data_IF_690171295212
#
_entry.id   IF_690171295212
#
_cell.length_a   1.000
_cell.length_b   1.000
_cell.length_c   1.000
_cell.angle_alpha   90.00
_cell.angle_beta   90.00
_cell.angle_gamma   90.00
#
_symmetry.space_group_name_H-M   'P 1'
#
loop_
_entity.id
_entity.type
_entity.pdbx_description
1 polymer ?
#
# COMPACT_ATOMS: atom_id res chain seq x y z
N UNK A 1 -48.60 17.86 -42.54
CA UNK A 1 -49.13 19.28 -41.87
C UNK A 1 -49.30 17.98 -40.25
N UNK A 2 -48.52 18.40 -39.56
CA UNK A 2 -47.86 19.11 -38.81
C UNK A 2 -47.97 19.23 -36.94
N UNK A 3 -46.91 19.41 -36.80
CA UNK A 3 -46.38 20.29 -35.78
C UNK A 3 -47.23 19.21 -33.91
N UNK A 4 -46.62 18.35 -33.48
CA UNK A 4 -45.72 18.95 -32.07
C UNK A 4 -46.17 18.11 -30.55
N UNK A 5 -45.37 18.67 -29.68
CA UNK A 5 -44.35 18.55 -29.35
C UNK A 5 -43.93 17.43 -28.31
N UNK A 6 -42.91 16.60 -28.32
CA UNK A 6 -41.85 15.97 -27.35
C UNK A 6 -41.67 16.97 -26.13
N UNK A 7 -42.06 16.41 -24.79
CA UNK A 7 -41.07 17.03 -23.91
C UNK A 7 -39.90 16.43 -23.85
N UNK A 8 -38.57 17.24 -24.16
CA UNK A 8 -37.44 16.52 -23.91
C UNK A 8 -37.18 16.83 -21.77
N UNK A 9 -36.76 15.40 -21.61
CA UNK A 9 -35.79 15.78 -20.16
C UNK A 9 -34.45 15.81 -21.05
N UNK A 10 -34.20 16.82 -20.26
CA UNK A 10 -32.70 17.59 -20.33
C UNK A 10 -31.85 16.79 -19.09
N UNK A 11 -31.36 16.12 -18.81
CA UNK A 11 -30.32 15.71 -17.67
C UNK A 11 -29.05 16.73 -18.06
N UNK A 12 -28.80 17.77 -18.05
CA UNK A 12 -28.25 18.59 -18.09
C UNK A 12 -26.89 18.27 -17.04
N UNK A 13 -25.30 18.06 -17.49
CA UNK A 13 -24.73 17.58 -17.04
C UNK A 13 -23.77 18.34 -15.89
N UNK A 14 -24.11 17.97 -14.51
CA UNK A 14 -23.04 18.42 -13.44
C UNK A 14 -22.31 17.13 -13.33
N UNK A 15 -20.72 17.30 -13.81
CA UNK A 15 -19.63 16.51 -13.75
C UNK A 15 -18.75 17.45 -13.55
N UNK A 16 -18.45 18.30 -12.62
CA UNK A 16 -17.43 19.46 -12.21
C UNK A 16 -17.33 19.75 -10.91
N UNK A 17 -15.95 19.20 -10.28
CA UNK A 17 -15.18 19.36 -8.99
C UNK A 17 -15.22 18.24 -8.38
N UNK A 18 -14.73 17.00 -8.96
CA UNK A 18 -13.69 16.06 -8.04
C UNK A 18 -12.16 16.18 -8.54
N UNK A 19 -11.68 17.32 -8.57
CA UNK A 19 -10.36 17.70 -9.52
C UNK A 19 -9.60 17.55 -8.18
N UNK A 20 -9.77 17.39 -6.82
CA UNK A 20 -8.57 17.51 -5.68
C UNK A 20 -7.85 16.30 -5.30
N UNK A 21 -6.23 16.49 -6.25
CA UNK A 21 -5.41 15.39 -5.73
C UNK A 21 -5.69 15.03 -4.06
N UNK A 22 -6.38 14.14 -3.72
CA UNK A 22 -6.91 13.50 -2.42
C UNK A 22 -5.04 13.02 -1.66
N UNK A 23 -4.91 13.88 -0.58
CA UNK A 23 -3.89 13.12 -0.03
C UNK A 23 -4.43 12.71 1.66
N UNK A 24 -5.49 12.54 1.93
CA UNK A 24 -6.39 12.08 3.30
C UNK A 24 -6.36 10.51 3.85
N UNK A 25 -5.94 9.70 2.58
CA UNK A 25 -5.91 8.30 2.46
C UNK A 25 -4.60 7.11 3.30
N UNK A 26 -4.46 6.89 4.44
CA UNK A 26 -3.50 6.32 5.11
C UNK A 26 -3.88 4.47 5.26
N UNK A 27 -2.90 3.82 4.89
CA UNK A 27 -3.05 2.29 4.85
C UNK A 27 -1.59 1.78 5.67
N UNK A 28 -2.37 0.40 6.44
CA UNK A 28 -0.68 -0.05 7.31
C UNK A 28 -1.03 -1.52 6.63
N UNK A 29 -0.92 -2.20 5.80
CA UNK A 29 -1.01 -3.72 5.74
C UNK A 29 0.24 -4.54 5.74
N UNK A 30 -0.19 -5.77 6.03
CA UNK A 30 1.12 -7.07 6.31
C UNK A 30 0.65 -7.78 5.51
N UNK A 31 1.59 -8.55 5.20
CA UNK A 31 1.42 -9.61 3.89
C UNK A 31 2.17 -10.73 4.71
N UNK A 32 1.49 -12.36 4.80
CA UNK A 32 2.88 -13.37 5.24
C UNK A 32 2.12 -13.97 4.32
N UNK A 33 2.85 -14.87 3.88
CA UNK A 33 3.44 -15.49 2.53
C UNK A 33 3.74 -17.17 2.91
N UNK A 34 3.62 -18.45 3.06
CA UNK A 34 4.25 -19.73 3.49
C UNK A 34 4.17 -20.86 2.04
N UNK A 35 5.06 -21.02 1.94
CA UNK A 35 4.85 -22.40 1.14
C UNK A 35 5.61 -23.12 1.93
N UNK A 36 5.32 -25.09 0.97
CA UNK A 36 5.15 -26.34 2.11
C UNK A 36 6.64 -27.18 1.02
N UNK A 37 7.17 -26.57 0.26
CA UNK A 37 8.47 -26.89 -0.61
C UNK A 37 8.44 -25.93 -1.07
N UNK A 38 9.33 -24.87 -0.45
CA UNK A 38 10.35 -23.69 -0.93
C UNK A 38 11.24 -24.12 -2.20
N UNK A 39 11.55 -23.78 -3.28
CA UNK A 39 12.77 -23.39 -4.28
C UNK A 39 13.85 -22.69 -3.76
N UNK A 40 15.10 -23.45 -4.38
CA UNK A 40 16.46 -22.72 -3.69
C UNK A 40 16.68 -21.72 -3.29
N UNK A 41 16.84 -20.76 -2.87
CA UNK A 41 16.41 -19.19 -2.40
C UNK A 41 15.37 -18.85 -1.77
N UNK A 42 14.18 -19.45 -2.02
CA UNK A 42 12.84 -18.53 -1.88
C UNK A 42 12.68 -19.39 -0.29
N UNK A 43 12.50 -18.45 0.80
CA UNK A 43 12.16 -18.53 2.15
C UNK A 43 10.78 -19.31 2.36
N UNK A 44 10.67 -20.55 3.23
CA UNK A 44 9.59 -20.91 3.51
C UNK A 44 8.11 -19.90 3.61
N UNK A 45 8.59 -19.24 4.79
CA UNK A 45 7.58 -18.51 5.03
C UNK A 45 8.65 -16.79 5.42
N UNK A 46 7.61 -15.95 4.66
CA UNK A 46 8.16 -14.21 4.82
C UNK A 46 6.96 -13.33 5.31
N UNK A 47 6.83 -12.48 5.80
CA UNK A 47 6.08 -11.69 6.54
C UNK A 47 6.88 -10.21 6.11
N UNK A 48 5.85 -9.04 5.70
CA UNK A 48 6.51 -8.00 5.13
C UNK A 48 5.12 -6.84 5.29
N UNK A 49 5.28 -6.06 5.96
CA UNK A 49 4.87 -4.46 6.53
C UNK A 49 4.69 -3.68 5.46
N UNK A 50 3.86 -2.71 5.09
CA UNK A 50 3.68 -1.35 4.44
C UNK A 50 2.76 -0.51 4.95
N UNK A 51 3.20 0.57 4.85
CA UNK A 51 2.47 2.25 4.65
C UNK A 51 2.58 2.48 3.93
N UNK A 52 1.46 3.19 3.06
CA UNK A 52 0.94 3.85 1.48
C UNK A 52 1.89 3.10 0.73
N UNK A 53 2.15 1.61 0.64
CA UNK A 53 2.42 1.42 -0.54
C UNK A 53 4.14 1.20 -0.08
N UNK A 54 4.61 2.06 1.04
CA UNK A 54 6.50 1.63 1.36
C UNK A 54 6.37 0.56 2.22
N UNK A 55 7.53 -0.27 1.62
CA UNK A 55 7.99 -1.67 2.68
C UNK A 55 9.02 -0.83 3.96
N UNK A 56 8.29 -1.37 5.31
CA UNK A 56 8.45 -0.84 6.14
C UNK A 56 9.37 -1.61 6.83
N UNK A 57 9.18 -3.40 7.06
CA UNK A 57 9.55 -3.91 7.71
C UNK A 57 9.22 -5.67 6.45
N UNK A 58 10.43 -6.69 6.91
CA UNK A 58 10.43 -7.98 6.39
C UNK A 58 11.14 -8.82 7.56
N UNK A 59 10.24 -9.77 7.18
CA UNK A 59 10.90 -10.91 8.03
C UNK A 59 10.67 -12.25 6.94
N UNK A 60 11.96 -12.93 7.16
CA UNK A 60 11.75 -14.36 6.28
C UNK A 60 12.38 -15.40 7.39
N UNK A 61 11.88 -16.72 7.02
CA UNK A 61 12.86 -18.20 7.70
C UNK A 61 13.69 -18.07 7.30
N UNK A 62 15.12 -17.72 6.40
CA UNK A 62 16.36 -18.15 6.12
C UNK A 62 17.19 -17.40 7.28
N UNK A 63 16.87 -16.07 7.86
CA UNK A 63 17.81 -15.28 8.76
C UNK A 63 16.82 -15.72 10.51
N UNK A 64 15.44 -15.85 10.10
CA UNK A 64 14.37 -16.23 11.58
C UNK A 64 14.72 -14.53 12.24
N UNK A 65 14.84 -13.26 11.58
CA UNK A 65 14.61 -11.98 12.03
C UNK A 65 13.73 -11.07 11.21
N UNK A 66 13.54 -9.84 12.17
CA UNK A 66 12.45 -8.98 11.43
C UNK A 66 13.51 -7.83 11.09
N UNK A 67 13.42 -7.38 10.01
CA UNK A 67 14.13 -6.00 10.11
C UNK A 67 13.84 -5.01 9.31
N UNK A 68 13.91 -3.72 9.46
CA UNK A 68 13.44 -2.48 9.21
C UNK A 68 14.24 -2.34 8.01
N UNK A 69 13.05 -2.14 7.17
CA UNK A 69 13.20 -1.82 5.23
C UNK A 69 12.96 -0.40 5.04
N UNK A 70 12.23 0.87 5.63
CA UNK A 70 13.04 2.12 5.70
C UNK A 70 13.76 2.44 6.57
N UNK A 71 14.58 3.72 6.19
CA UNK A 71 15.48 4.29 7.41
C UNK A 71 14.70 4.85 8.56
N UNK A 72 12.90 5.32 8.49
CA UNK A 72 12.27 6.34 9.42
C UNK A 72 12.16 5.12 10.10
N UNK A 73 11.85 3.81 10.06
CA UNK A 73 11.28 2.60 10.92
C UNK A 73 13.07 2.15 12.00
N UNK A 74 13.74 2.10 11.29
CA UNK A 74 15.03 1.97 11.91
C UNK A 74 15.37 3.04 13.32
N UNK A 75 15.36 4.58 12.56
CA UNK A 75 15.82 5.72 13.11
C UNK A 75 15.01 5.99 14.71
N UNK A 76 13.64 5.26 14.42
CA UNK A 76 12.39 5.78 15.29
C UNK A 76 12.09 4.49 16.29
N UNK A 77 12.25 3.24 16.28
CA UNK A 77 12.06 2.28 17.34
C UNK A 77 13.26 1.81 17.51
N UNK A 78 13.33 1.14 18.68
CA UNK A 78 14.23 1.01 19.59
C UNK A 78 14.23 -0.89 19.53
N UNK A 79 15.59 -1.35 19.82
CA UNK A 79 15.73 -3.05 19.93
C UNK A 79 14.80 -3.81 19.88
N UNK A 80 14.59 -3.31 21.45
CA UNK A 80 12.75 -4.09 21.69
C UNK A 80 12.15 -4.34 20.96
N UNK A 81 11.68 -3.17 20.48
CA UNK A 81 10.65 -3.42 19.10
C UNK A 81 11.03 -4.35 18.06
N UNK A 82 12.24 -4.30 17.91
CA UNK A 82 12.47 -5.67 16.54
C UNK A 82 12.92 -6.94 16.98
N UNK A 83 13.33 -6.76 18.33
CA UNK A 83 13.21 -8.35 19.31
C UNK A 83 11.95 -8.66 18.98
N UNK A 84 11.00 -7.90 19.69
CA UNK A 84 9.51 -8.74 20.26
C UNK A 84 9.02 -8.88 18.48
N UNK A 85 8.90 -8.21 17.60
CA UNK A 85 8.58 -8.36 16.21
C UNK A 85 9.13 -9.66 15.29
N UNK A 86 10.27 -9.59 15.80
CA UNK A 86 11.29 -10.94 15.92
C UNK A 86 10.46 -12.55 16.29
N UNK A 87 10.38 -12.11 17.68
CA UNK A 87 9.56 -13.86 18.11
C UNK A 87 8.19 -13.43 17.30
N UNK A 88 7.50 -12.61 17.21
CA UNK A 88 5.84 -12.58 16.44
C UNK A 88 6.44 -13.48 15.12
N UNK A 89 7.37 -12.96 14.04
CA UNK A 89 7.88 -13.62 13.32
C UNK A 89 7.95 -15.37 13.29
N UNK A 90 8.84 -15.52 13.98
CA UNK A 90 9.01 -16.98 14.39
C UNK A 90 8.28 -17.96 14.61
N UNK A 91 7.28 -16.92 16.13
CA UNK A 91 5.75 -17.71 15.81
C UNK A 91 4.93 -18.29 14.92
N UNK A 92 4.75 -16.92 14.44
CA UNK A 92 3.69 -16.90 12.77
C UNK A 92 4.43 -18.15 12.08
N UNK A 93 5.67 -18.34 11.75
CA UNK A 93 6.62 -19.27 10.62
C UNK A 93 6.24 -20.41 10.96
N UNK A 94 6.43 -20.88 12.32
CA UNK A 94 6.05 -22.15 13.02
C UNK A 94 4.38 -22.76 12.84
N UNK A 95 2.91 -21.69 12.93
CA UNK A 95 2.09 -21.95 12.63
C UNK A 95 1.61 -21.78 11.49
N UNK A 96 2.50 -21.05 10.51
CA UNK A 96 2.06 -21.61 9.06
C UNK A 96 2.67 -22.79 8.50
N UNK A 97 4.09 -23.13 9.13
CA UNK A 97 4.20 -24.68 8.79
C UNK A 97 2.81 -25.82 9.27
N UNK A 98 2.21 -25.48 10.39
CA UNK A 98 1.40 -25.91 10.99
C UNK A 98 -0.14 -26.57 9.98
N UNK A 99 -0.11 -25.45 9.64
CA UNK A 99 -1.60 -24.73 8.91
C UNK A 99 -1.03 -25.38 7.60
N UNK A 100 -0.22 -25.32 6.99
CA UNK A 100 -0.58 -26.06 5.37
C UNK A 100 -0.17 -27.25 5.60
N UNK A 101 0.35 -27.83 6.56
CA UNK A 101 -0.11 -29.42 6.80
C UNK A 101 -1.33 -29.98 6.96
N UNK A 102 -2.18 -28.85 7.73
CA UNK A 102 -3.72 -29.20 8.09
C UNK A 102 -4.45 -29.06 6.64
N UNK A 103 -4.17 -28.49 5.93
CA UNK A 103 -5.09 -27.90 5.24
C UNK A 103 -4.55 -28.84 3.97
N UNK A 104 -3.20 -28.81 3.25
CA UNK A 104 -3.26 -30.51 3.11
C UNK A 104 -3.87 -31.57 3.47
N UNK A 105 -3.81 -32.02 4.48
CA UNK A 105 -5.02 -33.02 4.68
C UNK A 105 -5.83 -33.00 4.68
N UNK A 106 -6.68 -31.33 4.86
CA UNK A 106 -7.97 -31.44 4.99
C UNK A 106 -8.76 -31.54 3.27
N UNK A 107 -7.74 -31.20 1.99
CA UNK A 107 -8.16 -30.67 0.96
C UNK A 107 -7.72 -32.67 0.48
N UNK A 108 -7.35 -33.43 1.21
CA UNK A 108 -7.08 -34.52 0.45
C UNK A 108 -5.73 -34.45 -0.53
N UNK A 109 -4.77 -33.50 -0.33
CA UNK A 109 -3.55 -33.26 -1.27
C UNK A 109 -2.38 -34.26 -1.10
N UNK A 110 -1.51 -34.13 -2.45
CA UNK A 110 -0.70 -34.98 -1.81
C UNK A 110 0.31 -34.64 -3.14
N UNK A 111 1.68 -34.54 -2.75
CA UNK A 111 3.05 -34.27 -4.10
C UNK A 111 2.95 -33.29 -4.94
N UNK A 112 2.27 -32.07 -4.25
CA UNK A 112 2.46 -30.59 -5.02
C UNK A 112 3.16 -29.34 -3.83
N UNK A 113 3.64 -28.58 -4.13
CA UNK A 113 3.99 -27.36 -3.55
C UNK A 113 2.95 -26.92 -3.29
N UNK A 114 2.70 -26.73 -1.47
CA UNK A 114 1.49 -25.49 -1.67
C UNK A 114 1.69 -24.56 -0.93
N UNK A 115 0.61 -23.15 -1.06
CA UNK A 115 0.99 -22.07 -0.75
C UNK A 115 -0.37 -21.46 0.56
N UNK A 116 0.22 -20.56 1.58
CA UNK A 116 -1.21 -20.00 2.30
C UNK A 116 -0.46 -18.13 2.37
N UNK A 117 -1.49 -17.64 2.22
CA UNK A 117 -1.09 -16.48 1.99
C UNK A 117 -2.21 -15.61 3.27
N UNK A 118 -1.71 -14.47 3.79
CA UNK A 118 -2.63 -13.49 4.70
C UNK A 118 -2.29 -12.61 4.47
N UNK A 119 -3.33 -11.48 4.02
CA UNK A 119 -3.32 -9.79 3.81
C UNK A 119 -4.37 -9.48 5.30
N UNK A 120 -3.75 -8.87 5.94
CA UNK A 120 -4.12 -8.17 6.92
C UNK A 120 -3.90 -6.49 7.20
N UNK A 121 -4.62 -5.69 7.87
CA UNK A 121 -4.42 -4.53 7.90
C UNK A 121 -5.37 -3.64 8.32
N UNK A 122 -5.32 -2.37 7.90
CA UNK A 122 -6.13 -1.18 8.49
C UNK A 122 -5.78 0.15 7.84
N UNK A 123 -7.32 0.54 7.84
CA UNK A 123 -6.75 2.23 6.92
C UNK A 123 -7.36 3.41 7.66
N UNK A 124 -7.26 4.51 7.64
CA UNK A 124 -7.64 6.01 8.24
C UNK A 124 -8.23 6.63 6.19
N UNK A 125 -9.62 6.50 6.39
CA UNK A 125 -10.09 7.74 5.46
C UNK A 125 -9.81 8.81 5.85
N UNK A 126 -9.92 9.75 4.74
CA UNK A 126 -9.93 11.12 5.08
C UNK A 126 -10.76 11.74 5.83
N UNK A 127 -12.33 11.18 5.75
CA UNK A 127 -13.10 11.45 7.24
C UNK A 127 -12.73 11.45 8.40
N UNK A 128 -11.55 10.59 8.66
CA UNK A 128 -11.32 10.28 10.06
C UNK A 128 -11.83 8.79 10.08
N UNK A 129 -12.32 8.25 9.39
CA UNK A 129 -13.29 6.63 9.71
C UNK A 129 -12.30 5.61 8.83
N UNK A 130 -12.34 4.72 9.92
CA UNK A 130 -11.41 3.42 9.56
C UNK A 130 -12.26 2.24 9.49
N UNK A 131 -11.28 1.69 8.52
CA UNK A 131 -11.71 -0.07 7.90
C UNK A 131 -10.73 -0.84 8.74
N UNK A 132 -10.77 -2.29 8.53
CA UNK A 132 -9.84 -3.56 8.80
C UNK A 132 -10.35 -4.71 8.22
N UNK A 133 -9.08 -5.13 7.66
CA UNK A 133 -8.95 -6.52 6.62
C UNK A 133 -8.29 -7.32 7.26
N UNK A 134 -8.89 -8.87 7.23
CA UNK A 134 -8.12 -9.82 6.95
C UNK A 134 -8.69 -10.94 6.48
N UNK A 135 -7.70 -11.20 5.54
CA UNK A 135 -8.10 -12.24 4.66
C UNK A 135 -7.17 -13.37 4.65
N UNK A 136 -6.98 -14.75 4.29
CA UNK A 136 -6.73 -15.74 3.69
C UNK A 136 -6.94 -16.58 2.78
N UNK A 137 -5.73 -17.33 2.06
CA UNK A 137 -5.80 -17.61 0.24
C UNK A 137 -4.83 -18.82 0.68
N UNK A 138 -5.44 -20.25 0.21
CA UNK A 138 -4.64 -21.06 0.10
C UNK A 138 -4.53 -21.61 -1.35
N UNK A 139 -3.45 -21.95 -2.42
CA UNK A 139 -2.95 -22.01 -2.86
C UNK A 139 -3.27 -21.07 -4.38
N UNK A 140 -3.00 -19.83 -3.86
CA UNK A 140 -3.77 -18.64 -4.62
C UNK A 140 -5.44 -18.49 -4.97
N UNK A 141 -5.88 -18.88 -4.26
CA UNK A 141 -7.57 -19.11 -4.27
C UNK A 141 -7.92 -18.66 -2.46
N UNK A 142 -8.80 -17.79 -2.87
CA UNK A 142 -9.42 -17.28 -1.30
C UNK A 142 -9.90 -18.65 -0.54
N UNK A 143 -9.61 -18.34 1.09
CA UNK A 143 -9.71 -19.20 1.98
C UNK A 143 -10.98 -18.58 2.64
N UNK A 144 -10.83 -17.80 3.66
CA UNK A 144 -11.32 -17.05 4.35
C UNK A 144 -11.51 -15.61 4.57
N UNK A 145 -12.11 -14.98 5.18
CA UNK A 145 -12.37 -13.25 5.29
C UNK A 145 -12.78 -13.01 6.96
N UNK A 146 -12.43 -11.89 7.48
CA UNK A 146 -13.27 -11.71 9.03
C UNK A 146 -14.23 -10.59 8.16
N UNK A 147 -15.29 -10.54 8.23
CA UNK A 147 -16.15 -9.29 8.85
C UNK A 147 -16.10 -8.61 9.32
N UNK A 148 -15.65 -7.37 9.48
CA UNK A 148 -15.31 -6.90 10.66
C UNK A 148 -16.70 -6.49 11.26
N UNK A 149 -17.54 -5.88 10.79
CA UNK A 149 -18.71 -5.30 11.60
C UNK A 149 -20.04 -6.20 11.75
N UNK A 150 -20.02 -7.30 10.91
CA UNK A 150 -20.66 -8.63 11.87
C UNK A 150 -20.09 -9.45 12.29
N UNK A 151 -18.51 -9.52 12.96
CA UNK A 151 -17.57 -10.07 13.88
C UNK A 151 -17.81 -11.34 13.08
N UNK A 152 -18.40 -11.53 12.03
CA UNK A 152 -18.25 -13.11 11.46
C UNK A 152 -17.33 -13.21 10.54
N UNK A 153 -17.17 -14.72 10.11
CA UNK A 153 -15.96 -15.11 8.70
C UNK A 153 -16.90 -15.61 7.66
N UNK A 154 -16.66 -15.42 6.06
CA UNK A 154 -17.09 -15.98 5.28
C UNK A 154 -16.11 -16.63 4.95
N UNK A 155 -16.36 -17.70 4.63
CA UNK A 155 -15.30 -18.99 4.29
C UNK A 155 -15.48 -19.26 2.25
N UNK A 156 -14.71 -19.30 1.63
CA UNK A 156 -14.69 -19.63 0.54
C UNK A 156 -15.40 -20.59 -0.46
N UNK A 157 -15.05 -22.04 0.66
CA UNK A 157 -15.63 -23.51 -0.05
C UNK A 157 -16.03 -24.10 1.02
N UNK A 158 -16.68 -25.47 1.15
CA UNK A 158 -16.58 -26.47 1.83
C UNK A 158 -15.70 -26.64 3.38
N UNK A 159 -14.08 -26.61 2.70
CA UNK A 159 -12.63 -26.95 4.29
C UNK A 159 -13.27 -25.79 4.68
N UNK A 160 -12.94 -25.21 3.84
CA UNK A 160 -13.20 -23.62 4.93
C UNK A 160 -14.12 -23.67 5.61
N UNK A 161 -15.21 -24.00 5.55
CA UNK A 161 -16.33 -23.80 6.69
C UNK A 161 -15.81 -24.56 7.83
N UNK A 162 -15.12 -25.85 8.09
CA UNK A 162 -14.81 -26.19 8.73
C UNK A 162 -13.59 -25.33 10.49
N UNK A 163 -12.87 -24.54 9.01
CA UNK A 163 -12.30 -23.19 9.81
C UNK A 163 -13.07 -22.42 11.05
N UNK A 164 -13.76 -22.07 9.69
CA UNK A 164 -15.14 -20.89 10.22
C UNK A 164 -15.80 -21.28 11.56
N UNK A 165 -16.34 -22.59 11.31
CA UNK A 165 -17.06 -22.92 12.55
C UNK A 165 -16.08 -22.58 13.76
N UNK A 166 -14.90 -23.41 13.88
CA UNK A 166 -14.20 -23.71 14.72
C UNK A 166 -13.83 -22.23 15.28
N UNK A 167 -13.28 -21.37 14.53
CA UNK A 167 -13.46 -19.78 14.93
C UNK A 167 -14.63 -19.08 15.43
N UNK A 168 -15.96 -19.34 14.90
CA UNK A 168 -16.88 -19.06 15.25
C UNK A 168 -17.43 -19.52 16.37
N UNK A 169 -16.97 -20.73 17.08
CA UNK A 169 -17.46 -21.67 18.11
C UNK A 169 -16.41 -20.41 19.16
N UNK A 170 -15.53 -19.90 19.28
CA UNK A 170 -14.90 -19.21 20.21
C UNK A 170 -15.16 -18.29 20.26
N UNK A 171 -16.06 -17.56 20.47
CA UNK A 171 -16.57 -15.90 20.67
C UNK A 171 -15.10 -14.93 20.78
N UNK A 172 -13.95 -15.35 21.74
CA UNK A 172 -13.08 -14.41 21.87
C UNK A 172 -12.19 -14.21 20.79
N UNK A 173 -12.54 -14.94 19.46
CA UNK A 173 -11.33 -14.88 18.21
C UNK A 173 -11.77 -13.91 17.42
N UNK A 174 -13.42 -13.06 17.34
CA UNK A 174 -13.90 -12.68 16.54
C UNK A 174 -13.38 -11.17 17.80
N UNK A 175 -13.54 -11.22 18.32
CA UNK A 175 -13.16 -10.22 19.14
C UNK A 175 -12.01 -9.73 19.66
N UNK A 176 -11.13 -10.32 19.51
CA UNK A 176 -9.41 -10.26 19.82
C UNK A 176 -8.92 -9.87 18.01
N UNK A 177 -9.70 -10.24 17.33
CA UNK A 177 -9.19 -9.75 15.34
C UNK A 177 -10.11 -8.35 15.25
N UNK A 178 -10.95 -8.53 15.86
CA UNK A 178 -11.90 -6.86 16.06
C UNK A 178 -10.62 -5.60 17.24
N UNK A 179 -10.41 -6.20 17.64
CA UNK A 179 -9.76 -5.34 19.01
C UNK A 179 -8.15 -4.91 18.15
N UNK A 180 -7.51 -5.63 17.47
CA UNK A 180 -6.79 -5.26 17.19
C UNK A 180 -7.09 -4.21 15.84
N UNK A 181 -7.40 -4.83 14.59
CA UNK A 181 -8.00 -4.37 13.71
C UNK A 181 -8.42 -2.47 13.99
N UNK A 182 -9.53 -2.67 15.10
CA UNK A 182 -10.26 -0.75 14.74
C UNK A 182 -9.37 -0.28 16.33
N UNK A 183 -7.78 -1.06 16.90
CA UNK A 183 -7.56 -0.68 17.61
C UNK A 183 -6.11 -0.41 17.62
N UNK A 184 -5.01 -1.52 17.64
CA UNK A 184 -3.99 -1.70 17.93
C UNK A 184 -3.33 -1.52 16.31
N UNK A 185 -4.16 -1.64 15.41
CA UNK A 185 -3.49 -1.73 13.80
C UNK A 185 -3.43 -0.26 13.42
N UNK A 186 -4.63 0.67 14.39
CA UNK A 186 -4.77 2.48 13.76
C UNK A 186 -3.75 3.15 14.82
N UNK A 187 -3.95 2.31 15.86
CA UNK A 187 -2.89 3.27 17.18
C UNK A 187 -1.09 2.96 16.23
N UNK A 188 -0.76 1.91 15.65
CA UNK A 188 0.73 1.44 14.83
C UNK A 188 0.43 2.69 13.53
N UNK A 189 -0.21 2.64 12.41
CA UNK A 189 -0.39 3.50 11.77
C UNK A 189 -0.03 4.73 11.83
N UNK A 190 -0.40 5.10 13.03
CA UNK A 190 -0.78 6.85 13.65
C UNK A 190 0.58 6.89 13.69
N UNK A 191 1.48 6.09 14.25
CA UNK A 191 2.57 6.08 14.93
C UNK A 191 3.61 5.93 13.66
N UNK A 192 3.24 5.14 12.79
CA UNK A 192 4.18 4.96 11.54
C UNK A 192 4.36 6.15 10.81
N UNK A 193 3.03 6.85 10.82
CA UNK A 193 2.99 7.86 9.28
C UNK A 193 3.63 9.21 10.26
N UNK A 194 3.82 9.44 11.91
CA UNK A 194 4.38 10.58 12.37
C UNK A 194 5.72 10.37 12.32
N UNK A 195 6.39 9.43 11.76
CA UNK A 195 7.88 8.67 12.16
C UNK A 195 8.47 8.96 10.44
N UNK A 196 7.10 8.61 9.87
CA UNK A 196 7.89 8.44 8.28
C UNK A 196 7.33 9.58 7.39
N UNK A 197 6.97 11.37 8.30
CA UNK A 197 6.03 12.09 6.92
C UNK A 197 6.34 12.10 6.49
N UNK A 198 7.90 12.83 6.49
CA UNK A 198 8.70 13.36 5.30
C UNK A 198 8.75 12.54 4.11
N UNK A 199 9.02 11.42 4.04
CA UNK A 199 9.14 10.06 2.92
C UNK A 199 8.02 10.11 2.82
N UNK A 200 6.74 10.17 3.87
CA UNK A 200 4.60 9.92 3.01
C UNK A 200 4.47 10.74 2.18
N UNK A 201 4.88 11.89 2.86
CA UNK A 201 4.27 12.78 2.39
C UNK A 201 5.28 13.80 0.88
N UNK A 202 6.19 13.09 0.69
CA UNK A 202 6.77 13.43 -0.50
C UNK A 202 6.24 13.19 -1.39
N UNK A 203 6.53 14.35 -2.48
CA UNK A 203 5.67 14.45 -3.87
C UNK A 203 6.85 14.46 -5.38
N UNK A 204 6.88 12.98 -5.82
CA UNK A 204 7.59 13.42 -7.15
C UNK A 204 7.16 13.21 -7.93
N UNK A 205 6.95 14.60 -8.97
CA UNK A 205 6.69 14.60 -10.59
C UNK A 205 7.01 13.14 -11.47
N UNK A 206 6.00 12.99 -12.42
CA UNK A 206 6.68 12.11 -13.29
C UNK A 206 6.93 12.62 -14.40
N UNK A 207 8.57 12.00 -14.60
CA UNK A 207 8.98 12.29 -15.83
C UNK A 207 8.19 11.94 -17.02
N UNK A 208 7.63 12.15 -17.95
CA UNK A 208 7.00 11.78 -19.23
C UNK A 208 7.69 12.27 -20.53
N UNK A 209 7.26 10.71 -21.10
CA UNK A 209 7.78 10.16 -22.93
C UNK A 209 7.06 10.02 -23.55
N UNK A 210 7.23 10.83 -24.43
CA UNK A 210 5.69 10.43 -25.90
C UNK A 210 6.86 10.04 -26.82
N UNK A 211 6.26 8.66 -27.21
CA UNK A 211 7.47 8.15 -28.47
C UNK A 211 5.99 7.22 -29.21
N UNK A 212 6.31 7.06 -30.64
CA UNK A 212 5.49 6.66 -31.48
C UNK A 212 6.53 5.58 -31.95
N UNK A 213 5.85 3.86 -32.51
CA UNK A 213 6.10 2.90 -32.64
C UNK A 213 5.71 3.10 -34.47
N UNK A 214 6.25 2.71 -35.71
CA UNK A 214 5.47 2.25 -37.05
C UNK A 214 5.58 0.84 -37.37
N UNK A 215 4.61 -0.37 -37.29
CA UNK A 215 4.47 -0.99 -37.90
C UNK A 215 3.09 -1.53 -38.73
N UNK A 216 3.91 -2.03 -40.40
CA UNK A 216 2.90 -2.59 -40.72
C UNK A 216 1.79 -1.05 -41.55
N UNK A 217 1.88 -0.12 -41.52
CA UNK A 217 1.48 1.00 -41.65
C UNK A 217 0.22 1.22 -40.64
N UNK A 218 0.64 0.87 -39.39
CA UNK A 218 0.00 1.34 -38.43
C UNK A 218 0.87 1.93 -37.48
N UNK A 219 0.70 3.50 -36.71
CA UNK A 219 1.48 4.26 -35.77
C UNK A 219 1.07 3.96 -34.41
N UNK A 220 1.77 3.29 -33.68
CA UNK A 220 1.02 3.30 -32.34
C UNK A 220 2.11 4.49 -31.18
N UNK A 221 1.43 4.93 -30.51
CA UNK A 221 1.78 6.08 -29.79
C UNK A 221 1.88 5.78 -28.17
N UNK A 222 2.86 5.83 -27.53
CA UNK A 222 3.49 5.49 -26.44
C UNK A 222 3.72 6.94 -25.46
N UNK A 223 2.81 6.65 -24.42
CA UNK A 223 2.93 7.90 -23.06
C UNK A 223 3.48 7.29 -21.80
N UNK A 224 4.54 7.39 -21.47
CA UNK A 224 5.13 6.77 -20.50
C UNK A 224 5.60 7.78 -19.11
N UNK A 225 4.76 7.06 -18.21
CA UNK A 225 5.70 7.99 -17.00
C UNK A 225 6.32 7.25 -16.19
N UNK A 226 7.37 7.88 -15.51
CA UNK A 226 8.69 7.18 -14.55
C UNK A 226 8.75 8.22 -13.25
N UNK A 227 9.45 7.63 -12.50
CA UNK A 227 9.75 8.34 -11.28
C UNK A 227 8.49 9.16 -10.33
N UNK A 228 7.56 8.63 -10.68
CA UNK A 228 6.60 9.79 -9.68
C UNK A 228 5.99 8.40 -8.23
N UNK A 229 5.61 9.29 -7.60
CA UNK A 229 5.01 9.49 -5.96
C UNK A 229 4.35 10.21 -5.54
N UNK A 230 2.90 10.09 -5.25
CA UNK A 230 2.42 8.93 -4.51
C UNK A 230 2.41 7.81 -5.90
N UNK A 231 1.55 6.26 -5.57
CA UNK A 231 1.56 5.38 -6.63
C UNK A 231 0.03 5.67 -6.83
N UNK A 232 -1.24 6.65 -7.19
CA UNK A 232 -1.71 7.22 -8.15
C UNK A 232 -1.98 7.80 -8.84
N UNK A 233 -2.16 7.78 -10.54
CA UNK A 233 -1.72 8.60 -11.42
C UNK A 233 -2.56 8.23 -12.84
N UNK A 234 -3.17 9.69 -13.26
CA UNK A 234 -4.19 8.78 -14.31
C UNK A 234 -3.62 9.39 -15.70
N UNK A 235 -3.20 8.77 -16.79
CA UNK A 235 -2.95 8.93 -17.83
C UNK A 235 -3.75 9.02 -19.19
N UNK A 236 -4.07 9.77 -19.63
CA UNK A 236 -5.28 9.40 -21.12
C UNK A 236 -4.63 10.13 -22.18
N UNK A 237 -4.72 9.34 -23.46
CA UNK A 237 -5.09 10.25 -24.93
C UNK A 237 -5.93 10.97 -25.19
N UNK A 238 -5.91 12.29 -25.51
CA UNK A 238 -6.06 13.41 -26.23
C UNK A 238 -6.52 13.53 -27.80
N UNK A 239 -7.52 13.53 -28.32
CA UNK A 239 -7.63 13.91 -30.01
C UNK A 239 -7.93 14.90 -30.03
N UNK A 240 -7.53 15.64 -30.92
CA UNK A 240 -8.37 17.14 -30.80
C UNK A 240 -8.72 18.08 -29.42
N UNK A 241 -8.56 17.27 -28.41
CA UNK A 241 -8.84 17.84 -27.03
C UNK A 241 -9.47 16.92 -26.46
N UNK A 242 -10.45 15.79 -27.22
CA UNK A 242 -11.40 14.69 -26.62
C UNK A 242 -10.26 13.44 -25.96
N UNK A 243 -11.07 12.70 -24.96
CA UNK A 243 -10.09 11.87 -24.24
C UNK A 243 -11.16 10.64 -25.22
N UNK A 244 -9.96 9.88 -25.28
CA UNK A 244 -9.58 8.65 -25.76
C UNK A 244 -9.87 7.48 -24.90
N UNK A 245 -10.20 7.19 -23.89
CA UNK A 245 -10.32 6.23 -22.96
C UNK A 245 -10.61 4.64 -24.13
N UNK A 246 -11.37 4.61 -24.69
CA UNK A 246 -11.88 3.35 -25.43
C UNK A 246 -11.13 2.32 -26.28
N UNK A 247 -10.41 3.87 -26.63
CA UNK A 247 -8.88 3.18 -27.44
C UNK A 247 -7.76 3.01 -27.16
N UNK A 248 -7.68 3.41 -25.64
CA UNK A 248 -6.26 3.42 -25.22
C UNK A 248 -5.93 2.19 -24.53
N UNK A 249 -4.83 1.74 -24.58
CA UNK A 249 -4.43 0.60 -24.07
C UNK A 249 -3.40 0.63 -22.36
N UNK A 250 -3.60 0.51 -21.52
CA UNK A 250 -2.93 0.63 -20.04
C UNK A 250 -2.03 -0.16 -19.60
N UNK A 251 -1.27 0.09 -19.16
CA UNK A 251 0.12 -0.44 -18.21
C UNK A 251 -0.41 -0.86 -17.26
N UNK A 252 -0.04 -1.77 -16.76
CA UNK A 252 -0.10 -1.59 -14.83
C UNK A 252 0.82 -0.59 -14.35
N UNK A 253 0.38 0.17 -13.00
CA UNK A 253 1.46 0.68 -12.24
C UNK A 253 1.74 -0.41 -11.66
N UNK A 254 3.41 -0.13 -12.20
CA UNK A 254 4.98 -1.15 -11.06
C UNK A 254 5.44 -0.14 -10.50
N UNK A 255 6.05 -0.70 -8.96
CA UNK A 255 6.95 -0.12 -8.46
C UNK A 255 8.58 -0.28 -9.01
N UNK A 256 9.03 0.83 -8.51
CA UNK A 256 10.78 0.80 -8.91
C UNK A 256 11.50 0.89 -7.41
N UNK A 257 12.54 0.15 -7.32
CA UNK A 257 13.53 -0.09 -6.35
C UNK A 257 14.15 1.43 -5.57
N UNK A 258 13.75 2.35 -5.89
CA UNK A 258 14.23 3.64 -5.24
C UNK A 258 12.76 3.92 -4.66
N UNK A 259 11.67 3.14 -4.32
CA UNK A 259 10.33 3.58 -4.34
C UNK A 259 9.18 4.74 -4.79
N UNK A 260 9.89 4.89 -6.08
CA UNK A 260 8.59 5.80 -6.98
C UNK A 260 8.35 4.67 -8.33
N UNK A 261 7.05 5.03 -8.66
CA UNK A 261 6.79 3.90 -9.48
C UNK A 261 6.78 4.44 -11.10
N UNK A 262 6.13 3.28 -12.39
CA UNK A 262 6.20 3.62 -13.64
C UNK A 262 5.32 3.36 -14.04
N UNK A 263 4.13 3.41 -15.28
CA UNK A 263 3.18 3.23 -15.75
C UNK A 263 3.22 3.77 -17.37
N UNK A 264 2.21 3.20 -18.12
CA UNK A 264 2.13 3.56 -19.34
C UNK A 264 0.94 3.37 -20.05
N UNK A 265 1.12 4.38 -20.75
CA UNK A 265 -0.90 4.33 -22.02
C UNK A 265 -0.26 4.16 -23.79
N UNK A 266 -0.80 3.84 -24.25
CA UNK A 266 -0.56 3.33 -25.52
C UNK A 266 -2.06 3.95 -26.38
N UNK A 267 -1.94 4.09 -27.69
CA UNK A 267 -3.24 4.40 -28.85
C UNK A 267 -2.57 4.23 -30.03
N UNK A 268 -3.44 3.57 -31.27
CA UNK A 268 -3.23 3.43 -32.25
C UNK A 268 -3.58 4.84 -32.70
N UNK A 269 -2.77 5.11 -33.92
CA UNK A 269 -3.08 6.25 -34.23
C UNK A 269 -2.86 5.89 -36.30
N UNK A 270 -3.13 7.00 -37.08
CA UNK A 270 -2.71 7.41 -38.36
C UNK A 270 -1.43 8.14 -38.33
N UNK A 271 -0.56 7.70 -38.82
CA UNK A 271 0.36 8.65 -38.76
C UNK A 271 0.63 9.80 -39.31
N UNK A 272 -0.31 10.19 -40.15
CA UNK A 272 -0.36 11.43 -40.83
C UNK A 272 -0.98 12.22 -39.80
N UNK A 273 -2.13 11.57 -38.88
CA UNK A 273 -2.62 12.45 -37.53
C UNK A 273 -1.96 12.33 -36.03
N UNK A 274 -0.65 12.16 -36.49
CA UNK A 274 0.20 11.94 -35.23
C UNK A 274 0.19 13.15 -34.23
N UNK A 275 0.24 14.66 -34.95
CA UNK A 275 0.37 15.91 -34.25
C UNK A 275 -0.87 16.05 -33.37
N UNK A 276 -1.87 15.67 -33.91
CA UNK A 276 -3.50 15.72 -33.12
C UNK A 276 -3.59 15.17 -31.61
N UNK A 277 -2.75 14.12 -31.46
CA UNK A 277 -3.02 13.47 -30.16
C UNK A 277 -1.79 14.24 -28.89
N UNK A 278 -2.37 14.45 -28.00
CA UNK A 278 -1.90 14.60 -26.65
C UNK A 278 -1.94 14.09 -25.49
N UNK A 279 -0.56 13.40 -24.31
CA UNK A 279 -0.84 12.53 -23.77
C UNK A 279 -1.13 13.55 -22.04
N UNK A 280 -2.26 13.21 -21.97
CA UNK A 280 -2.67 14.18 -20.38
C UNK A 280 -2.23 13.35 -18.90
N UNK A 281 -1.55 13.85 -18.13
CA UNK A 281 -1.18 13.23 -17.22
C UNK A 281 -1.33 13.75 -15.88
N UNK A 282 -2.18 13.08 -14.53
CA UNK A 282 -3.19 14.23 -13.84
C UNK A 282 -2.07 12.91 -12.40
N UNK A 283 -1.38 13.65 -12.06
CA UNK A 283 -0.73 13.35 -10.70
C UNK A 283 -0.75 14.63 -9.19
N UNK A 284 -0.72 13.66 -7.92
CA UNK A 284 -1.10 14.91 -6.98
C UNK A 284 0.05 15.77 -6.52
N UNK A 285 1.72 15.59 -7.41
CA UNK A 285 2.37 16.31 -7.32
C UNK A 285 2.14 17.70 -8.51
N UNK A 286 1.29 17.76 -9.35
CA UNK A 286 1.56 18.23 -10.52
C UNK A 286 0.72 19.24 -9.96
N UNK A 287 0.37 20.95 -9.99
CA UNK A 287 0.00 21.66 -10.03
C UNK A 287 -1.74 21.77 -10.64
N UNK A 288 -1.29 21.31 -12.12
CA UNK A 288 -2.42 21.52 -13.17
C UNK A 288 -1.95 20.24 -14.08
N UNK A 289 -2.89 19.53 -14.57
CA UNK A 289 -2.84 18.13 -15.67
C UNK A 289 -1.97 18.67 -16.84
N UNK A 290 -0.96 17.91 -16.78
CA UNK A 290 0.35 18.20 -17.81
C UNK A 290 0.00 17.04 -19.18
N UNK A 291 0.19 18.07 -20.34
CA UNK A 291 0.14 17.54 -21.57
C UNK A 291 1.62 17.45 -22.04
N UNK A 292 1.72 16.47 -22.75
CA UNK A 292 3.02 15.99 -23.63
C UNK A 292 2.67 15.83 -25.00
N UNK A 293 3.72 15.80 -25.63
CA UNK A 293 3.41 15.86 -27.23
C UNK A 293 4.45 15.15 -27.95
N UNK A 294 4.36 14.27 -28.69
CA UNK A 294 5.75 13.24 -29.06
C UNK A 294 6.94 14.34 -29.60
N UNK A 295 7.85 13.68 -29.23
CA UNK A 295 9.33 14.77 -29.61
C UNK A 295 9.69 15.56 -28.35
N UNK A 296 8.93 15.87 -28.02
CA UNK A 296 9.76 16.81 -26.56
C UNK A 296 9.95 16.02 -25.38
N UNK A 297 11.01 15.89 -24.98
CA UNK A 297 11.69 15.31 -23.59
C UNK A 297 10.55 16.22 -22.96
N UNK A 298 9.80 15.48 -22.09
CA UNK A 298 9.49 16.14 -20.81
C UNK A 298 10.03 16.20 -19.57
N UNK A 299 11.04 17.54 -19.30
CA UNK A 299 11.53 17.26 -18.16
C UNK A 299 11.02 18.73 -17.67
N UNK A 300 10.66 19.15 -16.59
CA UNK A 300 10.15 20.24 -16.03
C UNK A 300 10.76 21.57 -16.33
N UNK A 301 10.13 22.31 -17.54
CA UNK A 301 10.41 23.46 -18.36
C UNK A 301 10.09 24.17 -18.91
N UNK A 302 9.39 25.20 -18.59
CA UNK A 302 8.88 26.55 -18.42
C UNK A 302 7.96 26.95 -17.07
N UNK A 303 8.55 27.47 -15.97
CA UNK A 303 7.60 28.33 -15.46
C UNK A 303 8.40 29.56 -15.73
N UNK A 304 7.56 30.51 -16.69
CA UNK A 304 7.82 31.82 -16.83
C UNK A 304 8.40 32.52 -15.80
N UNK A 305 9.93 32.78 -15.86
CA UNK A 305 10.62 33.24 -14.33
C UNK A 305 10.03 35.03 -14.43
N UNK A 306 9.16 35.38 -13.85
CA UNK A 306 9.17 36.73 -14.21
C UNK A 306 9.88 37.65 -13.05
N UNK A 307 10.94 37.64 -12.88
CA UNK A 307 12.24 38.98 -12.40
C UNK A 307 11.98 40.45 -12.07
N UNK A 308 11.07 40.43 -11.23
CA UNK A 308 10.66 42.18 -10.92
C UNK A 308 11.37 42.33 -9.71
N UNK A 309 12.34 42.74 -9.36
CA UNK A 309 13.03 43.49 -8.18
C UNK A 309 13.78 42.64 -7.38
N UNK A 310 14.87 42.64 -6.70
CA UNK A 310 15.20 42.29 -5.65
C UNK A 310 16.27 43.56 -5.15
N UNK A 311 16.29 44.15 -4.29
CA UNK A 311 17.03 45.11 -3.71
C UNK A 311 18.11 44.54 -2.67
N UNK A 312 19.47 44.92 -3.19
CA UNK A 312 20.32 43.89 -2.26
C UNK A 312 20.67 44.64 -1.17
N UNK A 313 20.23 43.35 0.36
CA UNK A 313 20.43 44.12 1.46
C UNK A 313 21.47 43.69 1.95
N UNK A 314 23.05 44.17 2.81
CA UNK A 314 24.29 44.15 2.94
C UNK A 314 24.48 42.92 3.50
N UNK A 315 25.75 41.77 3.64
CA UNK A 315 25.80 40.66 4.26
C UNK A 315 26.34 41.35 5.92
N UNK A 316 25.84 40.64 6.87
CA UNK A 316 25.97 40.73 8.02
C UNK A 316 26.79 39.72 8.13
N UNK A 317 28.36 39.51 8.76
CA UNK A 317 28.89 38.61 9.17
C UNK A 317 28.47 38.42 10.53
N UNK A 318 27.58 37.09 10.91
CA UNK A 318 27.50 36.81 12.27
C UNK A 318 29.24 36.28 12.42
N UNK A 319 29.72 36.60 13.51
CA UNK A 319 30.92 35.98 14.12
C UNK A 319 30.67 34.70 15.34
N UNK A 320 30.91 33.32 14.67
CA UNK A 320 30.99 32.54 15.61
C UNK A 320 31.64 32.71 17.07
N UNK A 321 30.91 32.41 18.25
CA UNK A 321 31.91 32.39 19.73
C UNK A 321 31.14 31.20 20.27
N UNK A 322 32.15 29.97 20.77
CA UNK A 322 31.96 28.65 21.20
C UNK A 322 30.96 29.02 22.32
N UNK A 323 30.33 27.43 23.08
CA UNK A 323 30.17 26.51 23.77
C UNK A 323 29.10 27.38 24.69
N UNK A 324 27.56 26.94 24.70
CA UNK A 324 26.92 26.20 25.77
C UNK A 324 26.65 24.90 26.07
N UNK A 325 26.89 24.44 27.23
CA UNK A 325 26.76 22.57 27.97
C UNK A 325 25.18 22.58 28.02
N UNK A 326 25.18 21.24 27.65
CA UNK A 326 23.72 20.69 27.48
C UNK A 326 24.65 19.99 28.94
N UNK A 327 22.95 20.44 30.02
CA UNK A 327 23.28 19.91 30.82
C UNK A 327 21.81 18.31 30.54
N UNK A 328 22.34 17.30 31.60
CA UNK A 328 21.80 15.87 31.58
C UNK A 328 20.19 16.07 32.29
N UNK A 329 19.35 15.68 31.42
CA UNK A 329 18.40 15.43 31.82
C UNK A 329 18.06 13.91 32.98
N UNK A 330 17.78 14.23 33.77
CA UNK A 330 17.82 13.26 35.04
C UNK A 330 16.37 12.45 34.26
N UNK A 331 17.33 11.04 34.52
CA UNK A 331 16.46 9.80 34.62
C UNK A 331 15.75 9.67 36.18
N UNK A 332 14.54 9.67 35.92
CA UNK A 332 13.83 8.71 37.55
C UNK A 332 13.60 7.59 36.94
N UNK A 333 13.99 6.87 38.13
CA UNK A 333 13.54 5.59 38.28
C UNK A 333 12.33 5.24 39.10
N UNK A 334 11.53 4.98 37.69
CA UNK A 334 9.82 4.20 38.92
C UNK A 334 9.95 2.79 37.68
N UNK A 335 10.47 2.16 39.14
CA UNK A 335 10.09 0.44 39.01
C UNK A 335 9.03 0.34 39.51
N UNK A 336 8.08 0.13 39.01
CA UNK A 336 6.40 -0.38 39.37
C UNK A 336 6.67 -2.35 38.81
N UNK A 337 6.73 -3.04 40.08
CA UNK A 337 6.28 -4.22 40.54
C UNK A 337 4.87 -4.71 39.75
N UNK A 338 4.48 -5.48 38.50
CA UNK A 338 3.61 -6.06 38.35
C UNK A 338 2.95 -7.19 39.03
N UNK A 339 2.26 -7.45 39.45
CA UNK A 339 1.42 -8.44 40.21
C UNK A 339 0.65 -9.72 39.68
N UNK A 340 -0.06 -10.75 39.74
CA UNK A 340 0.30 -11.93 38.40
C UNK A 340 -1.44 -12.13 37.93
N UNK A 341 -2.39 -11.03 37.77
CA UNK A 341 -3.64 -11.06 37.62
C UNK A 341 -4.09 -10.16 36.86
N UNK A 342 -3.74 -9.67 36.54
CA UNK A 342 -4.13 -8.15 35.45
C UNK A 342 -3.47 -7.99 34.18
N UNK A 343 -3.15 -8.58 33.24
CA UNK A 343 -1.94 -8.39 32.20
C UNK A 343 -3.18 -7.41 31.59
N UNK A 344 -2.53 -5.66 31.96
CA UNK A 344 -2.66 -4.92 30.79
C UNK A 344 -0.48 -4.01 30.80
N UNK A 345 -0.08 -4.58 29.91
CA UNK A 345 1.10 -3.59 29.17
C UNK A 345 1.83 -4.67 28.33
N UNK A 346 2.18 -4.35 26.69
CA UNK A 346 3.08 -5.40 26.13
C UNK A 346 2.17 -6.70 25.88
N UNK A 347 0.76 -7.00 25.61
CA UNK A 347 0.43 -7.63 24.37
C UNK A 347 0.30 -7.25 22.82
N UNK A 348 1.21 -7.27 21.86
CA UNK A 348 0.86 -7.25 20.64
C UNK A 348 -0.28 -8.12 20.80
N UNK A 349 -1.46 -7.85 20.07
CA UNK A 349 -2.68 -8.70 19.91
C UNK A 349 -1.98 -9.17 18.68
N UNK A 350 -1.75 -10.17 18.37
CA UNK A 350 -1.42 -11.19 17.12
C UNK A 350 -2.23 -12.08 16.58
N UNK A 351 -2.66 -11.58 15.91
CA UNK A 351 -3.31 -12.30 14.71
C UNK A 351 -3.59 -13.51 14.48
N UNK A 352 -2.68 -14.73 15.15
CA UNK A 352 -2.23 -15.72 14.99
C UNK A 352 -3.46 -16.77 14.88
N UNK A 353 -3.42 -17.42 13.46
CA UNK A 353 -3.92 -18.45 12.38
C UNK A 353 -3.76 -19.64 12.78
N UNK A 354 -4.80 -19.94 13.67
CA UNK A 354 -4.65 -21.56 14.32
C UNK A 354 -5.74 -21.94 13.80
N UNK A 355 -5.26 -23.37 12.43
CA UNK A 355 -6.33 -23.87 11.37
C UNK A 355 -6.23 -25.52 12.12
N UNK A 356 -5.61 -25.40 12.86
CA UNK A 356 -5.33 -26.78 13.40
C UNK A 356 -6.54 -27.09 14.66
N UNK A 357 -7.12 -28.46 15.17
CA UNK A 357 -8.08 -28.65 15.93
C UNK A 357 -6.87 -29.24 16.73
N UNK A 358 -7.16 -28.30 18.59
CA UNK A 358 -6.69 -29.05 19.67
C UNK A 358 -7.86 -30.07 19.68
N UNK A 359 -7.37 -31.09 19.40
CA UNK A 359 -7.30 -32.73 20.34
C UNK A 359 -7.39 -32.45 21.20
N UNK A 360 -9.09 -31.99 21.98
CA UNK A 360 -8.95 -32.14 23.52
C UNK A 360 -8.92 -33.91 23.93
N UNK A 361 -8.01 -34.32 24.60
CA UNK A 361 -7.94 -35.60 24.80
C UNK A 361 -9.22 -35.88 26.37
N UNK A 362 -9.87 -37.02 26.38
CA UNK A 362 -10.53 -37.69 27.07
C UNK A 362 -10.51 -37.53 28.22
#
# INVERSE_FOLDING_TARGET
MGLGRGLGLELGLLLGLLGGAASGFHSLRYFHMAVSEPSPGVPQFVSVGYVDGNLIDHYDSETGRTVPRADWMADNLDQQYWDIETQIGQRNQQVYRINLDTLQGRYNQSGRAHTLQRMHGCDILEDGSTRGYLQDAYDGRDFIAFDLDKMTFTAADAVAQITKRKWEKDRSEAARRKHYLKNTCIEWLRKYMSYGRAVLERKEPPMVRVSGKEAHGILTLYCRAYGFYPRPITVSWLKNGEVRDQETEWGSIAPNSDGTYYTWASIEALPEEKDKYRCRVEHASLPEPGLFMWGEPGGLGHVEQWWAGVVPLPLLTVLLSPRDRVQPVHHHPGGGFCHPTYCRCHRICLLEVQIREEEGGL
#
